data_IF_867345080219
#
_entry.id   IF_867345080219
#
_cell.length_a   1.000
_cell.length_b   1.000
_cell.length_c   1.000
_cell.angle_alpha   90.00
_cell.angle_beta   90.00
_cell.angle_gamma   90.00
#
_symmetry.space_group_name_H-M   'P 1'
#
loop_
_entity.id
_entity.type
_entity.pdbx_description
1 polymer ?
#
# COMPACT_ATOMS: atom_id res chain seq x y z
N UNK A 1 -28.83 2.04 -5.78
CA UNK A 1 -27.84 3.50 -5.53
C UNK A 1 -26.50 2.73 -5.22
N UNK A 2 -25.36 3.42 -5.94
CA UNK A 2 -24.06 3.14 -5.49
C UNK A 2 -23.55 4.47 -4.69
N UNK A 3 -22.71 4.30 -3.14
CA UNK A 3 -21.90 5.63 -2.70
C UNK A 3 -20.69 5.07 -3.01
N UNK A 4 -19.97 6.27 -3.30
CA UNK A 4 -18.50 5.97 -3.34
C UNK A 4 -17.94 6.72 -2.18
N UNK A 5 -16.98 6.62 -1.42
CA UNK A 5 -15.99 7.05 -0.24
C UNK A 5 -14.64 7.20 -0.61
N UNK A 6 -14.17 8.57 -0.66
CA UNK A 6 -12.64 8.71 -0.79
C UNK A 6 -12.44 9.46 -0.14
N UNK A 7 -10.81 8.79 0.76
CA UNK A 7 -10.51 9.74 2.23
C UNK A 7 -8.75 9.25 1.91
N UNK A 8 -8.09 10.47 2.30
CA UNK A 8 -6.52 10.64 2.23
C UNK A 8 -6.18 11.26 3.69
N UNK A 9 -4.62 10.73 4.25
CA UNK A 9 -3.97 10.37 5.29
C UNK A 9 -2.97 11.02 5.32
N UNK A 10 -2.89 12.33 6.11
CA UNK A 10 -1.73 12.80 6.48
C UNK A 10 -1.09 12.87 7.43
N UNK A 11 0.37 12.65 8.10
CA UNK A 11 0.41 13.30 9.18
C UNK A 11 1.82 14.08 8.87
N UNK A 12 1.91 14.92 10.12
CA UNK A 12 3.20 15.99 9.90
C UNK A 12 4.56 15.09 9.90
N UNK A 13 4.63 13.93 9.73
CA UNK A 13 5.45 13.35 9.52
C UNK A 13 6.01 13.19 7.74
N UNK A 14 4.91 13.21 7.08
CA UNK A 14 4.57 13.06 5.61
C UNK A 14 4.85 13.88 4.60
N UNK A 15 4.79 15.29 5.36
CA UNK A 15 5.00 16.25 4.71
C UNK A 15 6.11 16.88 4.91
N UNK A 16 7.09 17.31 4.53
CA UNK A 16 8.62 18.52 5.06
C UNK A 16 8.60 19.54 5.00
N UNK A 17 7.05 20.12 3.83
CA UNK A 17 6.85 21.54 3.72
C UNK A 17 5.86 22.37 3.90
N UNK A 18 4.83 21.41 3.38
CA UNK A 18 3.54 21.63 3.72
C UNK A 18 2.53 21.36 4.94
N UNK A 19 1.71 22.08 5.50
CA UNK A 19 0.44 20.98 6.68
C UNK A 19 0.26 20.06 6.55
N UNK A 20 -0.04 19.13 7.51
CA UNK A 20 -0.51 17.67 6.41
C UNK A 20 -2.15 17.96 5.96
N UNK A 21 -2.87 18.73 6.56
CA UNK A 21 -4.41 19.27 6.06
C UNK A 21 -4.16 19.86 4.34
N UNK A 22 -3.26 20.28 3.94
CA UNK A 22 -3.08 21.05 2.76
C UNK A 22 -2.62 19.62 1.27
N UNK A 23 -1.92 18.90 2.13
CA UNK A 23 -1.13 17.64 1.45
C UNK A 23 -2.56 16.80 1.43
N UNK A 24 -3.29 16.80 2.72
CA UNK A 24 -4.38 15.96 2.03
C UNK A 24 -5.38 16.27 1.22
N UNK A 25 -5.84 17.35 0.88
CA UNK A 25 -6.76 18.35 0.35
C UNK A 25 -5.93 18.04 -1.19
N UNK A 26 -5.14 18.23 -1.32
CA UNK A 26 -4.34 18.33 -2.76
C UNK A 26 -4.21 16.96 -3.07
N UNK A 27 -4.39 15.68 -2.26
CA UNK A 27 -4.00 14.22 -2.31
C UNK A 27 -5.33 14.26 -3.24
N UNK A 28 -6.48 14.19 -2.12
CA UNK A 28 -8.27 13.93 -2.70
C UNK A 28 -8.77 14.53 -4.06
N UNK A 29 -8.53 15.84 -4.14
CA UNK A 29 -8.70 16.18 -5.47
C UNK A 29 -7.75 15.75 -6.86
N UNK A 30 -6.86 15.07 -6.43
CA UNK A 30 -5.83 14.20 -7.56
C UNK A 30 -6.41 12.47 -7.43
N UNK A 31 -7.27 12.07 -6.64
CA UNK A 31 -7.25 10.90 -6.30
C UNK A 31 -7.98 10.00 -7.15
N UNK A 32 -8.96 10.90 -8.09
CA UNK A 32 -9.81 9.99 -8.89
C UNK A 32 -10.96 9.56 -7.96
N UNK A 33 -11.52 8.45 -9.18
CA UNK A 33 -12.86 7.77 -8.69
C UNK A 33 -12.66 6.06 -8.03
N UNK A 34 -13.18 5.75 -7.58
CA UNK A 34 -12.68 4.21 -6.84
C UNK A 34 -12.21 3.34 -7.62
N UNK A 35 -12.93 3.20 -9.03
CA UNK A 35 -12.62 2.51 -9.84
C UNK A 35 -10.79 2.53 -10.62
N UNK A 36 -10.29 3.73 -10.71
CA UNK A 36 -9.07 4.31 -10.79
C UNK A 36 -8.28 4.10 -9.60
N UNK A 37 -8.48 4.24 -8.15
CA UNK A 37 -7.61 4.38 -7.28
C UNK A 37 -7.50 2.62 -6.89
N UNK A 38 -8.86 2.06 -7.37
CA UNK A 38 -9.00 0.15 -7.16
C UNK A 38 -7.88 -0.09 -8.70
N UNK A 39 -7.76 0.44 -9.57
CA UNK A 39 -6.98 -0.51 -10.68
C UNK A 39 -5.30 -0.02 -10.30
N UNK A 40 -4.87 1.39 -9.72
CA UNK A 40 -3.90 1.80 -9.29
C UNK A 40 -3.17 0.63 -8.27
N UNK A 41 -4.17 0.52 -7.12
CA UNK A 41 -3.61 -0.62 -6.18
C UNK A 41 -3.26 -1.81 -6.62
N UNK A 42 -4.14 -2.48 -7.60
CA UNK A 42 -4.11 -3.79 -8.12
C UNK A 42 -2.74 -3.87 -8.69
N UNK A 43 -2.19 -3.06 -9.52
CA UNK A 43 -1.33 -2.35 -10.34
C UNK A 43 -0.09 -2.55 -9.58
N UNK A 44 -0.27 -2.10 -8.10
CA UNK A 44 0.81 -1.49 -7.37
C UNK A 44 1.15 -3.40 -7.07
N UNK A 45 0.34 -3.97 -6.61
CA UNK A 45 0.16 -5.05 -6.01
C UNK A 45 1.04 -5.71 -6.22
N UNK A 46 0.58 -6.02 -8.07
CA UNK A 46 1.02 -6.77 -8.75
C UNK A 46 2.46 -7.03 -9.31
N UNK A 47 3.57 -5.47 -9.21
CA UNK A 47 4.26 -5.02 -9.34
C UNK A 47 5.14 -5.59 -7.63
N UNK A 48 4.61 -5.73 -6.99
CA UNK A 48 5.61 -6.17 -5.90
C UNK A 48 5.51 -7.33 -5.68
N UNK A 49 4.88 -8.44 -6.17
CA UNK A 49 4.28 -9.71 -6.01
C UNK A 49 5.50 -9.86 -7.34
N UNK A 50 5.30 -9.72 -8.81
CA UNK A 50 6.63 -9.76 -9.39
C UNK A 50 8.20 -9.68 -8.76
N UNK A 51 8.43 -8.94 -7.74
CA UNK A 51 9.68 -9.05 -7.13
C UNK A 51 9.76 -10.07 -6.11
N UNK A 52 8.63 -10.33 -5.29
CA UNK A 52 8.54 -10.87 -4.24
C UNK A 52 8.15 -12.08 -4.43
N UNK A 53 8.36 -12.66 -5.64
CA UNK A 53 7.37 -14.14 -6.17
C UNK A 53 8.25 -15.00 -5.48
N UNK A 54 8.22 -16.10 -4.48
CA UNK A 54 8.78 -17.00 -4.26
C UNK A 54 7.83 -18.47 -4.71
N UNK A 55 8.57 -19.07 -5.68
CA UNK A 55 8.30 -20.55 -5.84
C UNK A 55 8.60 -21.79 -5.13
N UNK A 56 7.65 -22.45 -5.02
CA UNK A 56 8.27 -23.97 -4.11
C UNK A 56 7.84 -24.61 -4.97
N UNK A 57 8.12 -25.84 -5.13
CA UNK A 57 8.26 -26.97 -6.24
C UNK A 57 7.34 -27.81 -5.00
N UNK A 58 6.65 -28.43 -5.33
CA UNK A 58 5.99 -29.87 -4.66
C UNK A 58 5.25 -29.22 -3.72
N UNK A 59 4.83 -28.21 -2.88
CA UNK A 59 3.59 -28.29 -1.53
C UNK A 59 2.96 -27.14 -2.03
N UNK A 60 1.40 -27.09 -2.68
CA UNK A 60 0.41 -25.93 -2.97
C UNK A 60 0.50 -25.28 -1.24
N UNK A 61 0.31 -25.65 -0.33
CA UNK A 61 -0.31 -25.27 0.84
C UNK A 61 0.92 -24.97 1.82
N UNK A 62 2.05 -25.18 1.71
CA UNK A 62 3.48 -24.74 2.28
C UNK A 62 3.25 -23.43 1.13
N UNK A 63 3.13 -23.54 -0.01
CA UNK A 63 3.23 -22.43 -0.99
C UNK A 63 2.37 -21.15 -0.36
N UNK A 64 0.99 -21.45 0.13
CA UNK A 64 0.14 -20.57 0.16
C UNK A 64 0.52 -20.02 1.46
N UNK A 65 0.80 -20.42 2.59
CA UNK A 65 1.11 -19.83 3.86
C UNK A 65 2.57 -19.11 3.43
N UNK A 66 3.67 -19.76 2.95
CA UNK A 66 4.50 -18.45 2.97
C UNK A 66 4.10 -17.24 2.00
N UNK A 67 3.66 -17.78 1.38
CA UNK A 67 2.51 -15.64 0.47
C UNK A 67 1.67 -15.47 1.38
N UNK A 68 1.29 -16.00 2.35
CA UNK A 68 0.47 -15.16 3.43
C UNK A 68 0.93 -14.07 4.16
N UNK A 69 2.48 -15.09 4.82
CA UNK A 69 3.67 -14.69 5.64
C UNK A 69 4.32 -13.48 4.95
N UNK A 70 4.21 -13.52 3.67
CA UNK A 70 4.93 -12.56 2.66
C UNK A 70 4.41 -11.37 2.25
N UNK A 71 2.80 -11.65 2.41
CA UNK A 71 1.47 -10.37 2.39
C UNK A 71 1.25 -9.86 3.36
N UNK A 72 1.68 -10.17 4.71
CA UNK A 72 1.58 -9.65 5.92
C UNK A 72 3.08 -8.72 6.02
N UNK A 73 4.21 -8.95 5.47
CA UNK A 73 5.06 -8.27 5.46
C UNK A 73 5.31 -6.96 5.03
N UNK A 74 4.46 -7.08 3.98
CA UNK A 74 4.56 -6.19 3.06
C UNK A 74 3.76 -5.01 2.97
N UNK A 75 2.29 -5.76 3.45
CA UNK A 75 1.59 -4.94 4.45
C UNK A 75 1.95 -3.51 5.55
N UNK A 76 2.61 -4.15 6.24
CA UNK A 76 3.48 -3.40 7.37
C UNK A 76 4.86 -2.42 7.01
N UNK A 77 5.15 -2.62 5.67
CA UNK A 77 6.32 -1.25 5.09
C UNK A 77 5.19 -0.90 3.94
N UNK A 78 5.63 0.46 3.88
CA UNK A 78 5.13 1.60 3.16
C UNK A 78 6.20 2.11 2.34
N UNK A 79 6.65 2.52 1.16
CA UNK A 79 7.27 3.24 0.40
C UNK A 79 7.01 4.72 0.78
N UNK A 80 6.38 5.12 1.21
CA UNK A 80 6.00 6.21 1.84
C UNK A 80 6.50 6.58 3.33
N UNK A 81 6.29 5.37 3.83
CA UNK A 81 7.65 5.67 5.38
C UNK A 81 8.81 4.97 5.18
N UNK A 82 9.77 4.82 4.20
CA UNK A 82 11.00 4.35 3.92
C UNK A 82 11.70 5.19 4.39
N UNK A 83 11.78 6.65 4.67
CA UNK A 83 12.86 7.52 4.95
C UNK A 83 12.06 7.83 6.65
N UNK A 84 11.34 7.31 7.25
CA UNK A 84 10.90 7.60 8.51
C UNK A 84 11.66 6.59 9.34
N UNK A 85 12.00 6.28 10.17
CA UNK A 85 12.62 6.18 11.41
C UNK A 85 11.73 4.75 12.16
N UNK A 86 10.98 4.04 11.17
CA UNK A 86 10.06 2.84 11.48
C UNK A 86 10.31 1.88 11.42
N UNK A 87 10.44 0.88 12.05
CA UNK A 87 10.86 -0.67 12.19
C UNK A 87 9.90 -1.35 11.60
N UNK A 88 10.02 -2.20 10.78
CA UNK A 88 8.70 -3.57 10.29
C UNK A 88 8.23 -4.20 11.51
N UNK A 89 7.01 -4.06 12.08
CA UNK A 89 6.22 -4.30 13.01
C UNK A 89 6.66 -6.16 13.60
N UNK A 90 6.85 -6.18 14.44
CA UNK A 90 7.44 -7.93 15.10
C UNK A 90 6.46 -8.42 14.85
#
# INVERSE_FOLDING_TARGET
VTLEKVATIFTSRDAATLTAAISAQRCLGEAGRYAELCQQHVRAWARLWERCAIDLTGNTEELRLVRLHLLHLLQTISPHTAELDAGVPA
#
